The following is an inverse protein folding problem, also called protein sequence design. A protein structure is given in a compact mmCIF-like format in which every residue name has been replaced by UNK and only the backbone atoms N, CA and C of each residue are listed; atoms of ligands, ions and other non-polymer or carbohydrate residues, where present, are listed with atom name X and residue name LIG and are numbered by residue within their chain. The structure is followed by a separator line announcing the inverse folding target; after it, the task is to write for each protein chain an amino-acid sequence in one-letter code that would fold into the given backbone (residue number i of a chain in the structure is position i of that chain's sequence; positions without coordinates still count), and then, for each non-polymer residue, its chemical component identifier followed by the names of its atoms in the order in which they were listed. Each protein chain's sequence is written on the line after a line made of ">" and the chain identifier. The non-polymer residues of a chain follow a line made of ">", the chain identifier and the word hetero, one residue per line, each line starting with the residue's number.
data_IF_881178874842
#
_entry.id   IF_881178874842
#
_cell.length_a   1.000
_cell.length_b   1.000
_cell.length_c   1.000
_cell.angle_alpha   90.00
_cell.angle_beta   90.00
_cell.angle_gamma   90.00
#
_symmetry.space_group_name_H-M   'P 1'
#
loop_
_entity.id
_entity.type
_entity.pdbx_description
1 polymer ?
#
# COMPACT_ATOMS: atom_id res chain seq x y z
N UNK A 1 -69.83 17.68 38.11
CA UNK A 1 -69.24 17.10 39.27
C UNK A 1 -68.33 16.23 38.78
N UNK A 2 -66.75 16.33 39.20
CA UNK A 2 -65.62 15.57 39.17
C UNK A 2 -64.95 15.63 37.89
N UNK A 3 -64.43 16.73 37.91
CA UNK A 3 -62.85 17.02 37.21
C UNK A 3 -61.72 16.65 38.30
N UNK A 4 -60.93 15.22 38.27
CA UNK A 4 -59.78 15.49 39.36
C UNK A 4 -59.25 13.77 39.13
N UNK A 5 -58.30 13.49 38.01
CA UNK A 5 -57.59 12.82 37.86
C UNK A 5 -56.55 12.57 36.77
N UNK A 6 -56.15 14.24 36.05
CA UNK A 6 -55.04 14.14 35.33
C UNK A 6 -53.53 14.86 35.54
N UNK A 7 -53.79 15.01 36.71
CA UNK A 7 -52.69 15.65 37.14
C UNK A 7 -51.57 14.64 38.38
N UNK A 8 -51.96 13.77 38.17
CA UNK A 8 -50.80 12.60 38.61
C UNK A 8 -49.73 11.64 38.02
N UNK A 9 -49.72 11.87 36.86
CA UNK A 9 -49.11 10.96 35.62
C UNK A 9 -48.16 11.73 34.87
N UNK A 10 -48.11 13.38 35.32
CA UNK A 10 -47.10 13.99 35.14
C UNK A 10 -45.58 14.51 35.67
N UNK A 11 -45.65 13.73 37.04
CA UNK A 11 -44.56 13.96 37.73
C UNK A 11 -43.69 12.95 37.99
N UNK A 12 -44.09 11.72 36.82
CA UNK A 12 -43.11 10.35 36.86
C UNK A 12 -42.46 10.15 35.86
N UNK A 13 -42.47 11.20 34.88
CA UNK A 13 -41.64 11.06 33.55
C UNK A 13 -40.25 11.64 33.19
N UNK A 14 -39.87 12.68 34.31
CA UNK A 14 -38.81 12.81 34.26
C UNK A 14 -37.60 11.85 35.05
N UNK A 15 -38.48 10.67 36.13
CA UNK A 15 -37.58 9.83 36.16
C UNK A 15 -37.21 8.57 35.50
N UNK A 16 -38.37 8.62 34.53
CA UNK A 16 -37.79 7.14 33.54
C UNK A 16 -36.85 7.64 32.58
N UNK A 17 -36.67 8.75 32.26
CA UNK A 17 -35.46 8.87 30.99
C UNK A 17 -33.68 9.18 31.42
N UNK A 18 -33.97 9.26 33.05
CA UNK A 18 -32.81 9.41 33.82
C UNK A 18 -31.56 7.72 33.76
N UNK A 19 -32.64 7.32 33.37
CA UNK A 19 -31.90 5.28 33.68
C UNK A 19 -31.47 4.79 32.16
N UNK A 20 -31.53 5.46 31.00
CA UNK A 20 -30.78 5.24 29.44
C UNK A 20 -29.69 5.71 29.48
N UNK A 21 -29.22 6.53 30.39
CA UNK A 21 -27.49 6.98 30.54
C UNK A 21 -26.88 6.02 30.90
N UNK A 22 -26.34 4.43 30.36
CA UNK A 22 -25.90 3.92 30.80
C UNK A 22 -24.29 4.27 30.40
N UNK A 23 -23.54 4.56 31.04
CA UNK A 23 -22.08 4.34 30.41
C UNK A 23 -21.76 3.35 29.52
N UNK A 24 -21.86 3.37 28.53
CA UNK A 24 -21.23 2.41 27.52
C UNK A 24 -19.57 2.69 27.98
N UNK A 25 -18.86 2.07 28.72
CA UNK A 25 -17.35 2.17 28.90
C UNK A 25 -16.58 1.34 27.86
N UNK A 26 -16.36 1.91 27.03
CA UNK A 26 -15.42 1.65 25.85
C UNK A 26 -14.46 0.43 26.16
N UNK A 27 -15.27 -0.70 25.88
CA UNK A 27 -14.41 -2.42 25.96
C UNK A 27 -12.56 -1.81 25.27
N UNK A 28 -12.10 -1.55 25.92
CA UNK A 28 -10.54 -1.49 25.50
C UNK A 28 -9.90 -3.09 25.86
N UNK A 29 -9.83 -4.05 24.67
CA UNK A 29 -9.35 -5.22 25.48
C UNK A 29 -8.04 -4.86 25.84
N UNK A 30 -7.78 -5.44 26.86
CA UNK A 30 -5.95 -5.34 27.41
C UNK A 30 -5.07 -5.77 26.36
N UNK A 31 -4.97 -5.07 25.49
CA UNK A 31 -4.02 -5.46 24.50
C UNK A 31 -2.34 -5.58 25.41
N UNK A 32 -1.73 -6.60 25.24
CA UNK A 32 -0.41 -7.22 25.69
C UNK A 32 0.43 -6.04 25.18
N UNK A 33 0.89 -5.22 26.04
CA UNK A 33 1.91 -4.26 25.80
C UNK A 33 3.31 -4.47 25.61
N UNK A 34 3.31 -5.78 24.80
CA UNK A 34 4.46 -5.62 24.43
C UNK A 34 4.18 -6.93 23.90
N UNK A 35 3.97 -7.01 21.92
CA UNK A 35 3.72 -8.12 21.26
C UNK A 35 4.69 -9.08 21.16
N UNK A 36 4.23 -10.24 20.68
CA UNK A 36 5.28 -11.72 20.87
C UNK A 36 6.26 -10.95 20.01
N UNK A 37 7.68 -11.29 20.02
CA UNK A 37 8.53 -10.69 19.04
C UNK A 37 9.24 -12.26 18.26
N UNK A 38 7.38 -12.01 17.36
CA UNK A 38 7.74 -13.23 16.37
C UNK A 38 8.76 -12.85 15.06
N UNK A 39 9.03 -13.74 14.16
CA UNK A 39 9.50 -13.92 13.28
C UNK A 39 8.60 -13.82 12.01
N UNK A 40 8.66 -12.79 11.00
CA UNK A 40 7.88 -12.58 9.64
C UNK A 40 8.34 -12.73 8.63
N UNK A 41 7.99 -13.74 8.30
CA UNK A 41 8.77 -14.23 6.80
C UNK A 41 7.65 -13.96 5.52
N UNK A 42 7.71 -13.09 4.55
CA UNK A 42 7.27 -12.98 3.94
C UNK A 42 7.93 -13.09 2.27
N UNK A 43 7.08 -13.40 1.33
CA UNK A 43 7.89 -14.04 0.22
C UNK A 43 7.27 -15.83 -0.30
N UNK A 44 7.72 -15.76 -1.34
CA UNK A 44 7.77 -17.17 -1.95
C UNK A 44 9.25 -17.52 -2.67
N UNK A 45 9.42 -18.70 -2.89
CA UNK A 45 10.04 -19.47 -3.50
C UNK A 45 10.17 -19.55 -5.46
N UNK A 46 10.68 -18.81 -5.82
CA UNK A 46 9.92 -18.30 -7.20
C UNK A 46 10.66 -19.62 -8.40
N UNK A 47 10.08 -20.50 -8.65
CA UNK A 47 10.49 -21.62 -9.28
C UNK A 47 11.19 -21.19 -11.10
N UNK A 48 10.79 -19.78 -11.35
CA UNK A 48 11.73 -19.21 -12.63
C UNK A 48 11.91 -17.91 -12.55
N UNK A 49 13.39 -17.17 -11.87
CA UNK A 49 13.60 -16.26 -11.75
C UNK A 49 13.82 -16.18 -10.34
N UNK A 50 13.85 -14.67 -9.94
CA UNK A 50 14.34 -14.07 -8.36
C UNK A 50 13.98 -14.74 -7.59
N UNK A 51 14.22 -15.05 -6.10
CA UNK A 51 13.51 -15.14 -5.22
C UNK A 51 13.78 -14.17 -4.14
N UNK A 52 12.74 -13.44 -3.71
CA UNK A 52 12.64 -12.69 -2.91
C UNK A 52 11.99 -12.78 -1.56
N UNK A 53 12.89 -12.70 -0.29
CA UNK A 53 12.14 -13.00 1.15
C UNK A 53 12.37 -11.91 1.34
N UNK A 54 11.69 -11.47 2.82
CA UNK A 54 11.42 -10.29 3.47
C UNK A 54 11.37 -10.71 5.00
N UNK A 55 12.62 -10.53 5.87
CA UNK A 55 12.66 -11.20 7.35
C UNK A 55 12.07 -9.82 8.18
N UNK A 56 11.41 -9.84 8.83
CA UNK A 56 10.67 -8.64 10.09
C UNK A 56 10.80 -9.17 11.09
N UNK A 57 10.28 -8.46 12.36
CA UNK A 57 9.87 -8.53 13.76
C UNK A 57 8.39 -8.18 13.67
N UNK A 58 7.48 -9.32 14.31
CA UNK A 58 6.29 -8.15 15.03
C UNK A 58 6.33 -6.94 15.58
N UNK A 59 5.62 -6.63 15.62
CA UNK A 59 5.07 -5.43 16.72
C UNK A 59 3.87 -4.82 16.79
N UNK A 60 3.79 -3.66 17.54
CA UNK A 60 2.86 -3.37 18.09
C UNK A 60 2.03 -2.41 17.12
N UNK A 61 0.66 -2.36 16.94
CA UNK A 61 -0.70 -2.09 16.10
C UNK A 61 -0.39 -0.47 16.28
N UNK A 62 -0.13 0.16 17.36
CA UNK A 62 0.23 1.62 17.96
C UNK A 62 1.71 2.00 17.60
N UNK A 63 2.26 1.46 16.98
CA UNK A 63 3.67 1.81 16.49
C UNK A 63 3.42 2.75 15.15
N UNK A 64 4.29 3.92 15.67
CA UNK A 64 4.35 4.59 14.52
C UNK A 64 5.30 4.78 13.76
N UNK A 65 6.51 3.78 13.95
CA UNK A 65 7.57 3.20 13.65
C UNK A 65 7.47 2.35 12.59
N UNK A 66 8.57 1.68 11.38
CA UNK A 66 8.72 0.66 10.33
C UNK A 66 8.95 -0.47 11.65
N UNK A 67 8.32 -1.38 10.66
CA UNK A 67 8.89 -3.07 11.63
C UNK A 67 10.07 -2.92 11.42
N UNK A 68 10.21 -3.76 12.62
CA UNK A 68 11.77 -3.96 12.96
C UNK A 68 12.00 -5.32 12.06
N UNK A 69 13.46 -4.74 11.09
CA UNK A 69 13.85 -6.06 10.10
C UNK A 69 14.88 -6.77 10.59
N UNK A 70 14.61 -8.16 10.24
CA UNK A 70 15.81 -9.73 11.08
C UNK A 70 16.90 -9.10 10.10
N UNK A 71 18.16 -8.43 9.99
CA UNK A 71 19.01 -8.06 8.87
C UNK A 71 20.36 -9.56 9.72
N UNK A 72 20.91 -9.78 8.50
CA UNK A 72 22.56 -10.50 8.71
C UNK A 72 22.07 -12.08 9.36
N UNK A 73 21.39 -12.56 8.36
CA UNK A 73 20.22 -13.55 8.67
C UNK A 73 20.87 -14.57 7.39
N UNK A 74 21.33 -15.56 7.52
CA UNK A 74 21.76 -16.84 6.51
C UNK A 74 20.44 -17.52 5.53
N UNK A 75 20.12 -17.06 4.91
CA UNK A 75 19.51 -17.40 4.04
C UNK A 75 18.98 -18.29 2.69
N UNK A 76 18.55 -19.65 2.61
CA UNK A 76 18.54 -20.16 1.37
C UNK A 76 17.37 -20.91 1.31
N UNK A 77 17.27 -21.25 -0.07
CA UNK A 77 16.51 -22.47 -0.74
C UNK A 77 17.05 -24.13 -0.55
N UNK A 78 16.45 -24.97 0.01
CA UNK A 78 16.89 -26.25 -0.07
C UNK A 78 16.08 -27.31 -0.37
N UNK A 79 16.46 -28.13 -1.21
CA UNK A 79 15.84 -29.22 -1.63
C UNK A 79 16.25 -30.16 -0.77
N UNK A 80 14.81 -31.54 -1.32
CA UNK A 80 14.68 -32.63 -0.15
C UNK A 80 16.10 -33.59 -0.40
N UNK A 81 17.16 -33.25 -1.20
CA UNK A 81 18.45 -33.80 -1.24
C UNK A 81 19.52 -32.91 -0.27
N UNK A 82 18.85 -31.84 -0.40
CA UNK A 82 19.90 -31.21 0.69
C UNK A 82 20.76 -30.12 -0.17
N UNK A 83 20.55 -29.71 -1.42
CA UNK A 83 21.31 -28.63 -2.14
C UNK A 83 20.33 -27.78 -1.58
N UNK A 84 21.27 -26.57 -1.27
CA UNK A 84 21.36 -25.15 -1.07
C UNK A 84 21.63 -23.76 -1.99
N UNK A 85 20.83 -23.37 -2.23
CA UNK A 85 20.88 -22.11 -2.93
C UNK A 85 20.68 -20.54 -2.22
N UNK A 86 21.77 -20.21 -1.99
CA UNK A 86 22.18 -19.21 -0.91
C UNK A 86 20.73 -18.01 -1.79
N UNK A 87 20.22 -17.31 -0.45
CA UNK A 87 19.57 -16.03 -0.87
C UNK A 87 20.87 -14.77 -0.32
N UNK A 88 21.29 -13.65 -0.85
CA UNK A 88 21.80 -12.45 -0.25
C UNK A 88 21.15 -11.11 -0.07
N UNK A 89 21.30 -10.64 1.48
CA UNK A 89 20.67 -9.50 1.91
C UNK A 89 21.00 -8.25 0.59
N UNK A 90 20.58 -7.62 0.55
CA UNK A 90 20.06 -7.09 -0.57
C UNK A 90 20.36 -5.04 0.53
N UNK A 91 20.35 -4.17 -0.09
CA UNK A 91 20.64 -2.87 0.41
C UNK A 91 19.52 -2.56 1.09
N UNK A 92 18.41 -2.89 1.00
CA UNK A 92 16.87 -2.94 1.63
C UNK A 92 17.33 -3.94 2.60
N UNK A 93 17.51 -3.08 4.00
CA UNK A 93 17.44 -4.09 5.07
C UNK A 93 16.17 -5.48 5.09
N UNK A 94 17.03 -6.26 5.85
CA UNK A 94 15.98 -7.58 6.02
C UNK A 94 15.21 -7.94 4.32
N UNK A 95 15.80 -7.49 3.69
CA UNK A 95 15.34 -8.36 2.25
C UNK A 95 16.30 -8.95 1.45
N UNK A 96 16.81 -10.56 1.36
CA UNK A 96 16.90 -11.22 0.92
C UNK A 96 16.76 -11.58 -0.72
N UNK A 97 17.67 -11.96 -1.57
CA UNK A 97 16.83 -12.39 -2.73
C UNK A 97 18.56 -13.23 -3.21
N UNK A 98 18.14 -13.88 -4.12
CA UNK A 98 18.55 -15.42 -4.97
C UNK A 98 18.97 -14.65 -5.89
N UNK A 99 20.42 -15.63 -7.15
CA UNK A 99 20.30 -15.22 -8.18
C UNK A 99 19.45 -15.79 -8.85
N UNK A 100 19.19 -15.70 -10.23
CA UNK A 100 17.83 -15.79 -10.79
C UNK A 100 18.10 -17.41 -11.52
N UNK A 101 17.22 -18.37 -11.13
CA UNK A 101 17.65 -19.96 -11.02
C UNK A 101 16.17 -20.29 -11.87
N UNK A 102 15.82 -21.77 -12.16
CA UNK A 102 15.32 -22.13 -12.49
C UNK A 102 14.69 -23.63 -11.41
N UNK A 103 13.66 -23.56 -10.58
CA UNK A 103 13.90 -25.04 -9.49
C UNK A 103 13.17 -26.20 -10.77
N UNK A 104 13.57 -27.52 -10.14
CA UNK A 104 13.10 -29.09 -10.54
C UNK A 104 11.35 -28.60 -10.32
N UNK A 105 10.76 -28.93 -10.89
CA UNK A 105 9.10 -28.98 -10.67
C UNK A 105 8.90 -30.36 -10.16
N UNK A 106 9.86 -31.26 -9.90
CA UNK A 106 9.83 -33.01 -9.80
C UNK A 106 10.07 -33.11 -8.34
N UNK A 107 10.92 -31.80 -8.06
CA UNK A 107 11.31 -31.73 -6.31
C UNK A 107 10.38 -30.88 -5.53
N UNK A 108 10.76 -31.44 -4.00
CA UNK A 108 10.45 -29.80 -3.57
C UNK A 108 11.32 -29.36 -2.85
N UNK A 109 11.09 -28.00 -2.25
CA UNK A 109 12.17 -27.13 -1.77
C UNK A 109 11.40 -26.43 -0.92
N UNK A 110 12.12 -26.14 0.21
CA UNK A 110 12.09 -25.12 1.55
C UNK A 110 12.67 -24.26 1.49
N UNK A 111 12.34 -22.71 2.56
CA UNK A 111 13.02 -22.13 2.98
C UNK A 111 13.83 -22.19 4.38
N UNK A 112 14.99 -21.87 4.34
CA UNK A 112 15.67 -22.17 5.87
C UNK A 112 16.38 -21.04 5.88
N UNK A 113 17.14 -20.84 7.13
CA UNK A 113 17.27 -19.68 7.44
C UNK A 113 17.96 -19.71 9.20
N UNK A 114 19.05 -18.98 9.07
CA UNK A 114 19.75 -19.18 10.57
C UNK A 114 19.65 -16.95 10.95
N UNK A 115 19.02 -16.57 11.66
CA UNK A 115 19.18 -15.21 12.49
C UNK A 115 20.48 -15.24 13.02
N UNK A 116 21.26 -13.82 13.02
CA UNK A 116 22.04 -13.18 13.55
C UNK A 116 21.82 -14.03 15.35
N UNK A 117 20.53 -14.23 15.96
CA UNK A 117 20.59 -14.93 17.65
C UNK A 117 20.83 -16.39 17.08
N UNK A 118 21.39 -16.65 16.34
CA UNK A 118 21.47 -18.27 16.69
C UNK A 118 20.30 -19.26 16.53
N UNK A 119 19.04 -18.63 16.07
CA UNK A 119 17.66 -19.41 15.87
C UNK A 119 17.57 -19.76 14.58
N UNK A 120 17.29 -21.16 14.27
CA UNK A 120 17.43 -21.85 13.03
C UNK A 120 15.47 -21.86 12.59
N UNK A 121 15.16 -21.66 11.90
CA UNK A 121 14.12 -21.71 11.25
C UNK A 121 13.92 -22.39 9.36
N UNK A 122 12.70 -23.17 9.58
CA UNK A 122 12.70 -23.67 8.31
C UNK A 122 11.51 -23.68 8.29
N UNK A 123 10.89 -23.58 6.68
CA UNK A 123 9.26 -24.18 6.02
C UNK A 123 9.40 -25.52 5.79
N UNK A 124 7.92 -25.91 5.60
CA UNK A 124 7.53 -27.53 5.41
C UNK A 124 8.49 -27.51 3.93
N UNK A 125 8.52 -28.62 3.12
CA UNK A 125 8.79 -28.71 1.62
C UNK A 125 7.66 -28.63 0.87
N UNK A 126 7.65 -27.78 0.10
CA UNK A 126 6.29 -27.77 -0.74
C UNK A 126 7.02 -28.26 -1.94
N UNK A 127 5.69 -28.77 -2.75
CA UNK A 127 5.53 -28.93 -4.14
C UNK A 127 6.05 -27.68 -4.68
N UNK A 128 6.73 -27.42 -6.12
CA UNK A 128 6.40 -26.18 -7.37
C UNK A 128 5.80 -26.37 -8.15
N UNK A 129 4.62 -25.37 -8.13
CA UNK A 129 3.97 -25.09 -8.97
C UNK A 129 3.77 -24.09 -10.39
N UNK A 130 3.72 -24.65 -11.24
CA UNK A 130 3.49 -23.74 -12.61
C UNK A 130 2.13 -22.86 -12.48
N UNK A 131 2.76 -21.77 -12.52
CA UNK A 131 1.51 -20.59 -12.85
C UNK A 131 1.00 -20.38 -14.08
N UNK A 132 -0.08 -20.77 -14.58
CA UNK A 132 -0.40 -20.36 -15.85
C UNK A 132 -0.14 -18.73 -16.45
N UNK A 133 -0.25 -18.28 -17.70
CA UNK A 133 -0.31 -17.23 -18.05
C UNK A 133 -1.62 -16.72 -18.06
N UNK A 134 -1.27 -15.16 -17.80
CA UNK A 134 -2.76 -14.27 -17.85
C UNK A 134 -3.06 -14.21 -19.55
N UNK A 135 -4.21 -14.39 -19.64
CA UNK A 135 -5.38 -14.40 -21.17
C UNK A 135 -5.11 -12.95 -21.26
N UNK A 136 -5.94 -12.53 -20.54
CA UNK A 136 -6.37 -10.90 -20.38
C UNK A 136 -6.54 -10.15 -19.15
N UNK A 137 -5.62 -9.08 -19.07
CA UNK A 137 -6.35 -8.06 -18.30
C UNK A 137 -7.04 -7.09 -18.47
N UNK A 138 -7.88 -7.05 -18.04
CA UNK A 138 -9.63 -6.21 -19.16
C UNK A 138 -10.09 -5.16 -17.96
N UNK A 139 -10.34 -3.94 -18.90
CA UNK A 139 -10.89 -2.90 -17.60
C UNK A 139 -12.39 -2.55 -18.19
N UNK A 140 -13.06 -2.19 -17.53
CA UNK A 140 -14.85 -1.38 -17.59
C UNK A 140 -15.03 -0.75 -16.91
N UNK A 141 -16.02 0.25 -17.07
CA UNK A 141 -16.61 1.57 -16.00
C UNK A 141 -18.16 1.35 -15.83
N UNK A 142 -18.41 1.48 -14.94
CA UNK A 142 -20.06 1.58 -14.24
C UNK A 142 -20.05 2.65 -13.09
N UNK A 143 -21.29 2.81 -12.66
CA UNK A 143 -21.75 4.11 -11.70
C UNK A 143 -20.39 4.06 -10.16
N UNK A 144 -19.68 2.52 -9.56
CA UNK A 144 -18.95 2.80 -8.80
C UNK A 144 -17.86 3.39 -9.70
N UNK A 145 -17.32 3.33 -10.40
CA UNK A 145 -15.89 3.50 -11.11
C UNK A 145 -15.04 2.68 -12.09
N UNK A 146 -13.75 2.37 -12.08
CA UNK A 146 -13.26 1.79 -12.94
C UNK A 146 -13.16 0.70 -12.46
N UNK A 147 -13.38 -0.42 -13.13
CA UNK A 147 -13.37 -2.07 -12.70
C UNK A 147 -12.35 -2.64 -13.17
N UNK A 148 -11.37 -3.18 -13.12
CA UNK A 148 -10.22 -3.95 -13.43
C UNK A 148 -10.16 -5.64 -13.16
N UNK A 149 -10.46 -6.21 -14.25
CA UNK A 149 -10.47 -7.97 -13.79
C UNK A 149 -9.46 -8.54 -14.68
N UNK A 150 -9.12 -9.82 -13.77
CA UNK A 150 -8.36 -10.40 -14.62
C UNK A 150 -9.02 -11.96 -15.31
N UNK A 151 -8.26 -12.86 -16.17
CA UNK A 151 -9.09 -13.76 -17.10
C UNK A 151 -7.71 -14.55 -17.31
N UNK A 152 -7.78 -15.70 -16.41
CA UNK A 152 -6.86 -16.82 -16.75
C UNK A 152 -7.60 -18.05 -17.19
N UNK A 153 -6.87 -19.26 -17.83
CA UNK A 153 -7.12 -20.31 -17.68
C UNK A 153 -6.12 -21.14 -17.56
N UNK A 154 -5.87 -22.60 -16.90
CA UNK A 154 -4.81 -23.50 -16.67
C UNK A 154 -6.01 -24.92 -17.57
N UNK A 155 -5.45 -25.21 -18.76
CA UNK A 155 -5.93 -26.53 -19.79
C UNK A 155 -5.26 -27.71 -19.05
N UNK A 156 -4.35 -27.71 -18.26
CA UNK A 156 -3.86 -28.72 -17.28
C UNK A 156 -4.75 -29.20 -16.21
N UNK A 157 -5.66 -28.23 -15.79
CA UNK A 157 -6.19 -28.42 -14.65
C UNK A 157 -5.89 -28.67 -13.41
N UNK A 158 -4.42 -28.45 -13.41
CA UNK A 158 -3.33 -28.68 -11.96
C UNK A 158 -3.34 -27.41 -10.83
N UNK A 159 -3.77 -26.66 -11.42
CA UNK A 159 -3.77 -25.32 -10.70
C UNK A 159 -4.62 -25.04 -9.48
N UNK A 160 -6.16 -24.89 -9.88
CA UNK A 160 -7.21 -24.79 -8.94
C UNK A 160 -7.23 -23.53 -7.89
N UNK A 161 -5.99 -23.00 -7.39
CA UNK A 161 -6.14 -22.28 -6.56
C UNK A 161 -5.03 -21.17 -6.95
N UNK A 162 -5.79 -19.53 -6.52
CA UNK A 162 -5.25 -18.03 -7.70
C UNK A 162 -4.52 -17.51 -6.27
N UNK A 163 -3.44 -16.85 -7.04
CA UNK A 163 -3.99 -15.25 -6.00
C UNK A 163 -3.24 -14.18 -6.94
N UNK A 164 -3.51 -13.12 -6.71
CA UNK A 164 -3.39 -11.87 -7.44
C UNK A 164 -2.53 -11.05 -6.66
N UNK A 165 -1.52 -10.01 -7.16
CA UNK A 165 -1.09 -9.01 -6.16
C UNK A 165 -0.83 -8.10 -7.89
N UNK A 166 -0.86 -6.66 -7.41
CA UNK A 166 0.10 -5.94 -8.76
C UNK A 166 0.25 -4.81 -8.32
N UNK A 167 0.72 -4.01 -9.23
CA UNK A 167 1.69 -2.66 -9.10
C UNK A 167 0.99 -1.90 -9.76
N UNK A 168 0.42 -0.82 -8.74
CA UNK A 168 -0.01 0.46 -9.90
C UNK A 168 1.19 1.49 -9.83
N UNK A 169 1.04 2.26 -11.11
CA UNK A 169 1.69 3.38 -11.04
C UNK A 169 0.51 4.46 -11.95
N UNK A 170 1.06 5.48 -11.85
CA UNK A 170 0.56 6.79 -12.40
C UNK A 170 1.17 8.13 -12.17
N UNK A 171 0.95 9.09 -13.15
CA UNK A 171 1.56 9.94 -13.59
C UNK A 171 0.94 11.33 -12.30
N UNK A 172 1.79 11.69 -12.28
CA UNK A 172 1.51 13.29 -10.91
C UNK A 172 1.86 14.45 -11.62
N UNK A 173 1.25 15.39 -12.05
CA UNK A 173 1.12 16.58 -12.52
C UNK A 173 0.49 17.82 -11.60
N UNK A 174 1.75 18.53 -11.26
CA UNK A 174 2.00 19.54 -10.62
C UNK A 174 1.10 20.76 -11.10
N UNK A 175 0.62 21.49 -10.18
CA UNK A 175 -0.43 22.93 -11.03
C UNK A 175 0.08 23.63 -10.82
N UNK A 176 1.16 24.28 -9.70
CA UNK A 176 1.88 25.13 -9.87
C UNK A 176 3.70 25.36 -11.16
N UNK A 177 3.98 26.15 -11.58
CA UNK A 177 5.04 26.36 -12.20
C UNK A 177 6.13 27.75 -11.84
N UNK A 178 6.66 27.09 -11.27
CA UNK A 178 7.20 28.43 -10.25
C UNK A 178 8.08 29.04 -11.50
N UNK A 179 8.84 30.64 -11.15
CA UNK A 179 9.15 31.09 -11.82
C UNK A 179 10.37 31.88 -11.12
N UNK A 180 10.19 32.37 -10.24
CA UNK A 180 11.40 32.34 -8.52
C UNK A 180 11.60 31.05 -7.89
N UNK A 181 13.05 31.19 -7.45
CA UNK A 181 13.32 30.61 -6.38
C UNK A 181 14.27 31.29 -4.84
N UNK A 182 13.66 30.78 -4.19
CA UNK A 182 14.49 31.59 -2.58
C UNK A 182 16.02 30.66 -2.04
N UNK A 183 16.96 31.09 -2.92
CA UNK A 183 18.36 30.47 -2.33
C UNK A 183 19.41 31.07 -1.69
N UNK A 184 19.83 30.97 -0.80
CA UNK A 184 21.43 31.68 0.03
C UNK A 184 20.71 33.40 0.39
N UNK A 185 19.25 33.35 0.65
CA UNK A 185 19.27 34.39 1.29
C UNK A 185 18.20 35.15 0.47
N UNK A 186 18.64 35.17 -0.85
CA UNK A 186 17.56 36.31 -2.04
C UNK A 186 16.81 35.18 -2.81
N UNK A 187 15.76 35.95 -3.41
CA UNK A 187 14.62 35.79 -4.60
C UNK A 187 15.56 35.90 -5.77
N UNK A 188 15.91 34.91 -6.97
CA UNK A 188 16.01 34.92 -7.91
C UNK A 188 15.50 34.12 -9.28
N UNK A 189 15.28 34.59 -10.48
CA UNK A 189 14.58 33.83 -11.18
C UNK A 189 14.99 32.44 -11.22
N UNK A 190 14.48 30.99 -11.78
CA UNK A 190 14.84 29.90 -10.77
C UNK A 190 15.13 29.31 -12.67
N UNK A 191 16.82 28.74 -11.61
CA UNK A 191 17.84 28.39 -12.99
C UNK A 191 17.36 26.77 -12.89
N UNK A 192 16.61 25.56 -12.02
CA UNK A 192 16.53 24.50 -12.55
C UNK A 192 14.77 24.65 -12.39
N UNK A 193 14.02 24.51 -13.55
CA UNK A 193 12.79 24.21 -13.39
C UNK A 193 12.38 23.03 -12.98
N UNK A 194 11.24 23.03 -11.75
CA UNK A 194 10.74 21.51 -10.90
C UNK A 194 10.12 20.95 -12.08
N UNK A 195 10.48 19.51 -11.75
CA UNK A 195 9.80 18.40 -12.93
C UNK A 195 8.28 19.13 -13.01
N UNK A 196 7.61 18.55 -14.46
CA UNK A 196 6.46 18.74 -14.67
C UNK A 196 5.14 17.37 -14.61
N UNK A 197 6.26 16.61 -14.83
CA UNK A 197 5.33 14.82 -14.34
C UNK A 197 6.60 14.47 -13.31
N UNK A 198 5.84 13.82 -12.25
CA UNK A 198 6.42 12.72 -11.75
C UNK A 198 5.33 11.18 -12.13
N UNK A 199 6.13 10.32 -11.30
CA UNK A 199 5.58 8.87 -11.26
C UNK A 199 5.60 8.43 -9.82
N UNK A 200 4.05 8.21 -9.31
CA UNK A 200 3.69 7.83 -8.27
C UNK A 200 3.53 6.19 -8.51
N UNK A 201 4.26 5.29 -7.46
CA UNK A 201 3.94 4.06 -7.27
C UNK A 201 3.57 3.20 -6.18
N UNK A 202 2.63 1.99 -6.15
CA UNK A 202 2.26 1.74 -5.04
C UNK A 202 2.29 0.12 -5.15
N UNK A 203 1.83 -0.72 -4.18
CA UNK A 203 2.15 -2.01 -4.52
C UNK A 203 0.28 -2.89 -4.17
N UNK A 204 -0.12 -3.64 -4.20
CA UNK A 204 -1.47 -3.99 -3.63
C UNK A 204 -1.35 -4.27 -2.26
N UNK A 205 -2.03 -3.71 -1.13
CA UNK A 205 -2.61 -4.26 -0.07
C UNK A 205 -3.77 -5.20 0.08
N UNK A 206 -4.74 -5.21 -0.95
CA UNK A 206 -5.61 -6.59 -0.35
C UNK A 206 -5.17 -7.61 -0.70
N UNK A 207 -5.74 -8.93 -0.32
CA UNK A 207 -5.42 -10.36 -0.54
C UNK A 207 -6.61 -10.54 -1.36
N UNK A 208 -6.16 -11.01 -3.02
CA UNK A 208 -7.01 -10.62 -4.06
C UNK A 208 -6.47 -12.60 -3.99
N UNK A 209 -8.04 -13.65 -3.93
CA UNK A 209 -7.35 -14.90 -3.89
C UNK A 209 -9.02 -15.40 -4.81
N UNK A 210 -8.52 -16.32 -5.36
CA UNK A 210 -10.07 -17.49 -5.85
C UNK A 210 -9.27 -18.92 -6.08
N UNK A 211 -10.25 -19.52 -6.25
CA UNK A 211 -10.18 -21.20 -6.53
C UNK A 211 -11.33 -21.38 -7.31
N UNK A 212 -10.94 -22.41 -9.10
CA UNK A 212 -11.76 -22.62 -9.67
C UNK A 212 -12.33 -24.48 -8.86
N UNK A 213 -12.08 -24.85 -7.93
CA UNK A 213 -12.50 -26.53 -7.81
C UNK A 213 -13.58 -26.91 -7.87
N UNK A 214 -14.41 -25.85 -7.69
CA UNK A 214 -15.88 -26.39 -8.18
C UNK A 214 -16.14 -26.38 -9.55
N UNK A 215 -15.62 -25.75 -10.58
CA UNK A 215 -15.82 -25.99 -11.99
C UNK A 215 -15.24 -26.56 -12.40
N UNK A 216 -15.75 -26.98 -13.87
CA UNK A 216 -15.24 -28.10 -14.35
C UNK A 216 -14.20 -28.19 -15.06
N UNK A 217 -13.49 -26.80 -15.67
CA UNK A 217 -12.84 -26.57 -16.39
C UNK A 217 -11.80 -25.48 -15.04
N UNK A 218 -10.79 -25.43 -15.12
CA UNK A 218 -9.49 -24.38 -14.25
C UNK A 218 -9.46 -23.37 -15.37
N UNK A 219 -10.82 -22.55 -15.44
CA UNK A 219 -11.08 -21.25 -15.99
C UNK A 219 -11.49 -20.08 -14.76
N UNK A 220 -10.68 -19.04 -14.52
CA UNK A 220 -10.93 -17.70 -13.84
C UNK A 220 -11.33 -16.72 -15.17
N UNK A 221 -12.58 -16.39 -14.85
CA UNK A 221 -13.07 -15.46 -15.83
C UNK A 221 -13.98 -14.14 -15.19
N UNK A 222 -13.54 -12.97 -15.43
CA UNK A 222 -13.68 -11.48 -15.17
C UNK A 222 -13.23 -11.48 -13.42
N UNK A 223 -12.56 -11.93 -12.68
CA UNK A 223 -11.86 -11.75 -11.44
C UNK A 223 -11.45 -10.69 -11.55
N UNK A 224 -12.56 -9.96 -10.45
CA UNK A 224 -11.85 -8.52 -10.12
C UNK A 224 -10.88 -8.05 -9.21
N UNK A 225 -9.69 -7.35 -9.58
CA UNK A 225 -8.65 -7.01 -8.76
C UNK A 225 -8.42 -6.01 -8.30
N UNK A 226 -8.93 -4.66 -9.28
CA UNK A 226 -9.12 -3.60 -8.46
C UNK A 226 -10.50 -2.62 -8.94
N UNK A 227 -11.05 -1.84 -8.10
CA UNK A 227 -11.44 -0.65 -7.94
C UNK A 227 -11.28 0.36 -7.74
N UNK A 228 -11.30 1.74 -8.73
CA UNK A 228 -10.83 3.25 -8.31
C UNK A 228 -12.56 3.59 -9.25
N UNK A 229 -12.50 4.39 -7.31
CA UNK A 229 -13.64 5.40 -7.61
C UNK A 229 -13.80 6.25 -8.70
N UNK A 230 -14.76 6.89 -9.28
CA UNK A 230 -14.66 8.29 -10.28
C UNK A 230 -14.22 9.28 -9.93
N UNK A 231 -13.53 9.65 -8.55
CA UNK A 231 -12.97 10.33 -8.22
C UNK A 231 -11.59 10.59 -8.08
N UNK A 232 -10.69 9.09 -8.06
CA UNK A 232 -9.58 8.74 -8.02
C UNK A 232 -8.78 9.92 -8.30
N UNK A 233 -7.64 10.21 -8.17
CA UNK A 233 -6.57 11.20 -8.52
C UNK A 233 -5.42 10.12 -9.18
N UNK A 234 -5.33 8.97 -8.72
CA UNK A 234 -4.82 7.95 -9.96
C UNK A 234 -5.15 8.15 -11.60
N UNK A 235 -6.56 8.56 -11.49
CA UNK A 235 -7.04 8.29 -12.84
C UNK A 235 -6.90 10.23 -14.01
N UNK A 236 -6.00 10.54 -13.34
CA UNK A 236 -6.03 11.98 -13.63
C UNK A 236 -5.47 11.91 -14.93
N UNK A 237 -4.45 11.44 -15.16
CA UNK A 237 -4.16 11.00 -16.64
C UNK A 237 -3.65 9.96 -17.00
N UNK A 238 -2.44 9.55 -17.29
CA UNK A 238 -2.34 8.10 -17.36
C UNK A 238 -1.77 7.23 -16.13
N UNK A 239 -2.28 5.69 -15.95
CA UNK A 239 -2.93 5.52 -15.10
C UNK A 239 -2.28 3.81 -15.07
N UNK A 240 -1.24 3.05 -14.72
CA UNK A 240 -0.60 1.56 -15.39
C UNK A 240 -0.97 0.76 -14.32
N UNK A 241 -1.55 -0.70 -14.15
CA UNK A 241 -1.28 -1.34 -13.25
C UNK A 241 -1.07 -2.84 -14.29
N UNK A 242 0.50 -3.47 -13.35
CA UNK A 242 1.26 -4.55 -13.50
C UNK A 242 0.36 -5.37 -12.64
N UNK A 243 -0.48 -6.39 -13.50
CA UNK A 243 -1.26 -7.79 -11.96
C UNK A 243 -0.05 -8.66 -12.71
N UNK A 244 0.38 -9.31 -11.08
CA UNK A 244 1.24 -10.46 -11.10
C UNK A 244 0.12 -11.85 -10.32
N UNK A 245 0.17 -13.14 -11.11
CA UNK A 245 -0.56 -14.38 -10.66
C UNK A 245 0.59 -15.04 -10.41
N UNK A 246 -0.30 -15.87 -9.03
CA UNK A 246 0.31 -16.86 -8.41
C UNK A 246 -0.34 -17.82 -8.16
N UNK A 247 0.24 -19.52 -8.80
CA UNK A 247 -0.42 -20.84 -8.83
C UNK A 247 0.01 -20.69 -7.07
N UNK A 248 -0.90 -21.41 -6.49
CA UNK A 248 -0.86 -21.76 -5.28
C UNK A 248 -1.25 -23.46 -5.07
N UNK A 249 -0.86 -23.50 -3.87
CA UNK A 249 -1.03 -24.98 -3.28
C UNK A 249 -3.08 -24.85 -2.94
N UNK A 250 -2.95 -26.00 -2.43
CA UNK A 250 -4.68 -25.60 -1.16
C UNK A 250 -4.13 -25.12 0.23
N UNK A 251 -3.28 -26.15 0.83
CA UNK A 251 -2.48 -25.06 1.99
C UNK A 251 -2.21 -23.98 2.24
N UNK A 252 -1.73 -23.53 0.93
CA UNK A 252 -1.33 -21.79 0.96
C UNK A 252 -2.12 -21.02 0.82
N UNK A 253 -3.20 -21.65 -0.39
CA UNK A 253 -4.37 -21.08 -0.30
C UNK A 253 -5.55 -20.92 0.92
N UNK A 254 -5.50 -21.71 1.49
CA UNK A 254 -6.02 -21.79 3.18
C UNK A 254 -5.59 -20.92 3.98
N UNK A 255 -4.35 -20.72 4.22
CA UNK A 255 -3.51 -19.68 4.87
C UNK A 255 -3.72 -18.27 4.29
N UNK A 256 -3.52 -17.99 2.96
CA UNK A 256 -4.05 -16.48 2.38
C UNK A 256 -5.15 -16.43 2.94
N UNK A 257 -6.77 -17.33 2.69
CA UNK A 257 -7.80 -16.94 2.72
C UNK A 257 -8.46 -16.56 4.23
N UNK A 258 -7.44 -17.51 5.59
CA UNK A 258 -7.63 -17.39 6.97
C UNK A 258 -6.91 -16.05 7.07
N UNK A 259 -5.62 -15.60 6.39
CA UNK A 259 -4.85 -14.40 6.96
C UNK A 259 -6.15 -13.24 6.01
N UNK A 260 -7.09 -12.94 5.56
CA UNK A 260 -7.66 -12.57 4.82
C UNK A 260 -8.94 -11.96 5.40
N UNK A 261 -9.59 -13.46 5.81
CA UNK A 261 -10.29 -13.28 7.45
C UNK A 261 -10.26 -12.36 8.12
N UNK A 262 -9.08 -12.48 8.89
CA UNK A 262 -8.61 -11.96 10.03
C UNK A 262 -8.40 -10.41 9.99
N UNK A 263 -7.70 -10.25 8.52
CA UNK A 263 -7.22 -8.74 8.29
C UNK A 263 -8.54 -7.48 7.68
N UNK A 264 -9.19 -8.37 6.76
CA UNK A 264 -9.93 -7.55 5.93
C UNK A 264 -11.85 -7.45 6.34
N UNK A 265 -11.98 -8.70 6.72
CA UNK A 265 -13.18 -8.71 7.80
C UNK A 265 -13.29 -8.44 9.19
N UNK A 266 -12.81 -7.70 9.91
CA UNK A 266 -12.91 -7.44 10.88
C UNK A 266 -13.65 -6.08 10.74
N UNK A 267 -14.87 -5.62 11.76
CA UNK A 267 -15.48 -4.33 12.16
C UNK A 267 -17.26 -4.83 12.43
N UNK A 268 -17.66 -6.07 12.30
CA UNK A 268 -19.24 -6.43 12.34
C UNK A 268 -19.36 -7.42 13.82
N UNK A 269 -20.84 -6.89 14.16
CA UNK A 269 -20.66 -7.54 15.33
C UNK A 269 -21.25 -8.70 15.50
N UNK A 270 -20.93 -9.83 14.16
CA UNK A 270 -21.29 -11.28 13.64
C UNK A 270 -19.49 -11.97 13.16
N UNK A 271 -18.35 -11.20 13.34
CA UNK A 271 -17.14 -11.40 12.84
C UNK A 271 -16.66 -12.77 13.80
N UNK A 272 -16.16 -13.74 12.84
CA UNK A 272 -15.75 -14.79 13.94
C UNK A 272 -14.53 -14.35 14.76
N UNK A 273 -14.51 -14.90 15.85
CA UNK A 273 -13.33 -14.82 16.28
C UNK A 273 -12.02 -14.96 15.70
N UNK A 274 -11.18 -13.96 15.73
CA UNK A 274 -9.91 -14.24 14.84
C UNK A 274 -9.04 -15.91 15.62
N UNK A 275 -9.26 -17.01 14.08
CA UNK A 275 -8.50 -17.76 14.30
C UNK A 275 -7.05 -17.49 14.52
N UNK A 276 -6.29 -18.64 15.08
CA UNK A 276 -4.88 -18.59 15.18
C UNK A 276 -4.41 -18.76 13.83
N UNK A 277 -4.07 -17.68 13.42
CA UNK A 277 -2.85 -17.57 11.46
C UNK A 277 -1.88 -18.53 12.02
N UNK A 278 -1.59 -20.23 11.65
CA UNK A 278 -0.66 -21.15 11.47
C UNK A 278 -0.21 -20.80 10.26
N UNK A 279 1.45 -20.37 9.99
CA UNK A 279 2.14 -20.95 8.36
C UNK A 279 2.72 -21.90 8.88
N UNK A 280 3.63 -22.21 7.55
CA UNK A 280 4.64 -23.35 7.39
C UNK A 280 5.76 -23.12 7.90
N UNK A 281 6.31 -21.82 8.56
CA UNK A 281 7.71 -21.49 8.93
C UNK A 281 7.83 -22.10 10.42
N UNK A 282 8.70 -22.22 10.71
CA UNK A 282 8.91 -22.92 12.15
C UNK A 282 10.13 -23.07 12.67
N UNK A 283 10.28 -22.58 13.96
CA UNK A 283 11.81 -22.50 14.66
C UNK A 283 12.08 -24.21 15.01
N UNK A 284 13.28 -24.60 14.73
CA UNK A 284 14.26 -25.63 15.16
C UNK A 284 14.67 -25.84 16.40
N UNK A 285 15.66 -24.63 16.84
CA UNK A 285 15.90 -24.61 17.62
C UNK A 285 14.92 -24.01 19.01
N UNK A 286 13.78 -23.42 19.02
CA UNK A 286 13.13 -23.41 20.01
C UNK A 286 11.61 -23.52 19.82
N UNK A 287 11.20 -24.32 19.74
CA UNK A 287 9.53 -24.45 19.76
C UNK A 287 8.73 -24.17 19.78
N UNK A 288 8.79 -23.08 21.44
CA UNK A 288 8.35 -21.85 21.86
C UNK A 288 8.13 -20.97 20.81
N UNK A 289 9.44 -20.34 20.13
CA UNK A 289 9.33 -19.14 19.33
C UNK A 289 8.47 -19.75 17.36
N UNK A 290 7.03 -18.93 17.91
CA UNK A 290 6.47 -19.12 16.31
C UNK A 290 6.59 -18.17 15.33
N UNK A 291 6.86 -18.43 14.23
CA UNK A 291 7.08 -17.27 13.02
C UNK A 291 5.53 -17.47 12.32
N UNK A 292 5.57 -16.33 11.79
CA UNK A 292 4.30 -16.25 10.80
C UNK A 292 5.05 -16.00 9.40
N UNK A 293 3.90 -16.47 8.71
CA UNK A 293 4.36 -16.51 6.95
C UNK A 293 4.12 -18.16 6.44
N UNK A 294 3.60 -18.00 5.32
CA UNK A 294 4.00 -19.46 4.73
C UNK A 294 4.34 -19.06 3.16
N UNK A 295 5.35 -19.96 3.31
CA UNK A 295 6.76 -20.39 2.04
C UNK A 295 5.94 -21.09 0.73
N UNK A 296 5.49 -20.83 -0.05
CA UNK A 296 5.11 -21.44 -1.43
C UNK A 296 6.63 -21.45 -2.38
N UNK A 297 6.06 -22.39 -3.30
CA UNK A 297 6.83 -22.70 -4.26
C UNK A 297 6.16 -22.46 -5.73
N UNK A 298 5.92 -21.73 -6.35
CA UNK A 298 5.73 -21.61 -7.69
C UNK A 298 6.80 -20.68 -8.51
N UNK A 299 6.13 -20.74 -9.82
CA UNK A 299 6.36 -19.51 -11.00
C UNK A 299 5.13 -18.38 -11.05
N UNK A 300 5.69 -17.01 -11.38
CA UNK A 300 5.11 -15.86 -11.53
C UNK A 300 4.60 -15.30 -12.77
N UNK A 301 3.61 -15.27 -13.04
CA UNK A 301 3.34 -14.48 -14.45
C UNK A 301 2.40 -13.10 -14.40
N UNK A 302 3.03 -12.39 -14.96
CA UNK A 302 2.28 -10.98 -15.15
C UNK A 302 2.06 -10.24 -16.36
N UNK A 303 1.15 -9.64 -16.00
CA UNK A 303 0.56 -8.44 -17.58
C UNK A 303 0.38 -7.35 -17.09
N UNK A 304 0.88 -6.31 -18.25
CA UNK A 304 0.71 -4.74 -17.43
C UNK A 304 -0.50 -4.22 -18.70
N UNK A 305 -1.16 -3.24 -18.10
CA UNK A 305 -1.71 -2.51 -18.92
C UNK A 305 -1.96 -1.28 -18.91
N UNK A 306 -2.49 0.14 -19.59
CA UNK A 306 -2.69 1.21 -19.16
C UNK A 306 -3.50 1.66 -19.68
N UNK A 307 -4.37 2.93 -18.77
CA UNK A 307 -5.65 3.50 -19.19
C UNK A 307 -5.32 4.96 -19.22
N UNK A 308 -5.67 5.80 -19.98
CA UNK A 308 -5.73 6.92 -20.21
C UNK A 308 -6.79 8.03 -19.69
N UNK A 309 -6.51 8.89 -19.52
CA UNK A 309 -7.98 9.83 -18.60
C UNK A 309 -8.77 10.06 -19.91
N UNK A 310 -8.57 10.21 -21.23
CA UNK A 310 -9.34 10.34 -22.21
C UNK A 310 -10.25 9.06 -22.83
N UNK A 311 -9.48 8.14 -22.23
CA UNK A 311 -10.81 6.59 -22.41
C UNK A 311 -11.87 6.81 -21.22
N UNK A 312 -11.58 7.15 -20.49
CA UNK A 312 -12.61 6.98 -19.39
C UNK A 312 -13.59 8.16 -19.20
N UNK A 313 -15.08 8.18 -18.72
CA UNK A 313 -15.95 8.82 -18.82
C UNK A 313 -15.72 10.17 -18.84
N UNK A 314 -16.05 11.12 -19.61
CA UNK A 314 -15.67 12.86 -19.44
C UNK A 314 -16.38 13.19 -18.46
N UNK A 315 -17.90 12.65 -17.85
CA UNK A 315 -18.79 13.33 -17.09
C UNK A 315 -18.28 13.01 -15.57
N UNK A 316 -16.94 11.81 -15.23
CA UNK A 316 -16.54 11.74 -13.97
C UNK A 316 -15.51 13.10 -13.53
N UNK A 317 -15.67 13.11 -12.36
CA UNK A 317 -15.15 14.43 -11.85
C UNK A 317 -14.31 14.24 -10.84
N UNK A 318 -12.72 13.80 -11.97
CA UNK A 318 -11.44 13.00 -11.32
C UNK A 318 -10.51 14.13 -10.45
N UNK A 319 -10.00 13.96 -9.22
CA UNK A 319 -9.54 14.72 -8.96
C UNK A 319 -7.62 14.45 -9.26
N UNK A 320 -7.20 15.56 -9.36
CA UNK A 320 -5.81 15.83 -9.72
C UNK A 320 -4.98 15.21 -8.26
N UNK A 321 -5.82 15.82 -6.89
CA UNK A 321 -4.23 15.22 -5.64
C UNK A 321 -4.16 16.86 -5.36
N UNK A 322 -4.51 17.90 -6.16
CA UNK A 322 -4.12 19.38 -5.43
C UNK A 322 -5.08 19.86 -5.35
N UNK A 323 -6.06 19.79 -4.61
CA UNK A 323 -6.87 20.66 -4.53
C UNK A 323 -7.13 21.15 -3.59
N UNK A 324 -6.59 20.54 -2.13
CA UNK A 324 -6.05 21.76 -1.24
C UNK A 324 -5.07 22.82 -0.93
N UNK A 325 -4.05 22.49 -2.72
CA UNK A 325 -3.30 23.47 -2.93
C UNK A 325 -3.85 24.93 -3.65
N UNK A 326 -4.81 25.10 -3.90
CA UNK A 326 -5.41 26.02 -4.43
C UNK A 326 -6.44 26.92 -3.57
N UNK A 327 -6.20 28.14 -3.79
CA UNK A 327 -5.09 29.47 -4.34
C UNK A 327 -4.14 29.36 -3.47
N UNK A 328 -3.26 29.63 -4.63
CA UNK A 328 -1.65 29.75 -3.86
C UNK A 328 -2.06 30.53 -2.69
N UNK A 329 -1.10 30.77 -1.91
CA UNK A 329 -0.63 32.06 -0.78
C UNK A 329 -0.13 33.31 -1.33
N UNK A 330 -0.63 34.36 -0.77
CA UNK A 330 -0.03 35.73 -0.79
C UNK A 330 1.04 35.83 0.13
N UNK A 331 2.26 36.40 -0.12
CA UNK A 331 3.12 36.99 0.75
C UNK A 331 3.43 38.67 0.63
N UNK A 332 2.98 39.23 1.32
CA UNK A 332 3.15 40.46 0.97
C UNK A 332 4.22 41.17 2.01
N UNK A 333 4.76 42.33 1.04
CA UNK A 333 5.63 43.09 2.61
C UNK A 333 5.30 44.35 3.37
N UNK A 334 4.38 44.60 3.12
CA UNK A 334 3.93 46.18 3.40
C UNK A 334 2.53 46.02 4.24
N UNK A 335 2.02 44.86 4.50
CA UNK A 335 0.52 44.65 5.15
C UNK A 335 0.82 44.89 6.84
N UNK A 336 1.78 45.44 6.98
CA UNK A 336 1.65 45.96 8.42
C UNK A 336 2.36 47.75 8.55
N UNK A 337 2.02 48.24 10.03
CA UNK A 337 2.64 49.51 9.91
C UNK A 337 3.26 49.33 11.44
N UNK A 338 4.71 49.51 10.96
CA UNK A 338 5.50 49.77 10.10
C UNK A 338 5.67 48.72 9.41
N UNK A 339 6.37 48.77 8.04
CA UNK A 339 6.42 47.19 7.04
C UNK A 339 7.61 46.56 7.56
N UNK A 340 7.57 45.40 7.79
CA UNK A 340 8.62 44.63 8.08
C UNK A 340 9.73 44.77 7.09
N UNK A 341 10.98 44.40 6.83
CA UNK A 341 12.31 44.86 6.26
C UNK A 341 11.59 43.09 5.37
N UNK A 342 11.65 43.67 3.69
CA UNK A 342 10.85 42.27 2.95
C UNK A 342 12.20 40.64 2.86
N UNK A 343 13.80 41.15 3.46
CA UNK A 343 14.14 40.06 3.64
C UNK A 343 14.22 39.15 4.98
N UNK A 344 14.05 39.67 6.11
CA UNK A 344 13.21 39.17 6.99
C UNK A 344 12.13 38.28 6.83
N UNK A 345 11.20 38.86 6.03
CA UNK A 345 9.83 37.96 5.77
C UNK A 345 10.26 36.80 5.05
N UNK A 346 10.97 37.23 3.69
CA UNK A 346 11.32 35.95 3.20
C UNK A 346 11.86 35.05 4.04
N UNK A 347 13.60 35.41 4.57
CA UNK A 347 13.94 34.34 5.66
C UNK A 347 12.87 33.24 6.64
N UNK A 348 11.99 34.32 7.12
CA UNK A 348 11.21 33.65 7.86
C UNK A 348 10.15 32.19 7.06
N UNK A 349 9.48 32.80 5.99
CA UNK A 349 8.99 31.80 5.39
C UNK A 349 9.63 30.77 4.46
N UNK A 350 10.48 31.08 3.74
CA UNK A 350 11.04 30.23 2.24
C UNK A 350 12.59 30.15 3.55
N UNK A 351 12.98 30.19 4.50
CA UNK A 351 14.57 29.83 5.05
C UNK A 351 14.43 28.11 5.28
N UNK A 352 13.28 27.97 5.28
CA UNK A 352 13.24 26.88 6.07
C UNK A 352 12.98 25.44 4.62
N UNK A 353 12.38 25.73 3.62
CA UNK A 353 12.76 25.26 2.16
C UNK A 353 11.09 24.43 2.23
N UNK A 354 10.43 24.41 3.27
CA UNK A 354 8.88 24.06 3.68
C UNK A 354 7.85 24.49 2.07
N UNK A 355 8.23 25.84 2.18
CA UNK A 355 7.22 26.92 1.18
C UNK A 355 7.95 27.27 0.30
N UNK A 356 7.60 27.10 -1.01
CA UNK A 356 8.04 27.54 -2.15
C UNK A 356 7.22 29.06 -2.87
N UNK A 357 8.45 29.88 -3.30
CA UNK A 357 7.84 31.17 -3.82
C UNK A 357 7.23 29.92 -5.66
N UNK A 358 6.17 31.08 -6.09
CA UNK A 358 5.80 30.80 -7.13
C UNK A 358 6.17 31.83 -8.17
N UNK A 359 5.69 33.31 -8.05
CA UNK A 359 5.42 34.03 -9.09
C UNK A 359 5.60 35.70 -8.26
N UNK A 360 6.31 36.34 -8.72
CA UNK A 360 6.56 37.63 -8.10
C UNK A 360 4.96 38.56 -8.06
N UNK A 361 4.48 39.38 -7.28
CA UNK A 361 3.39 39.90 -7.34
C UNK A 361 3.85 41.59 -7.17
N UNK A 362 2.86 42.58 -8.38
CA UNK A 362 3.53 43.36 -8.42
C UNK A 362 1.61 44.49 -8.17
N UNK A 363 2.22 46.02 -7.82
CA UNK A 363 1.46 46.73 -7.86
C UNK A 363 0.93 47.47 -9.09
N UNK A 364 -0.24 48.37 -9.05
CA UNK A 364 -0.57 48.75 -10.35
C UNK A 364 0.14 49.95 -10.59
N UNK A 365 1.21 50.21 -10.10
CA UNK A 365 2.68 50.95 -10.49
C UNK A 365 3.90 50.53 -10.94
N UNK A 366 3.83 48.72 -11.10
CA UNK A 366 4.98 48.06 -11.08
C UNK A 366 5.69 48.04 -10.26
N UNK A 367 5.41 48.44 -8.79
CA UNK A 367 6.44 47.74 -7.59
C UNK A 367 6.26 46.29 -7.34
N UNK A 368 7.41 45.75 -7.18
CA UNK A 368 7.03 44.35 -6.51
C UNK A 368 6.27 44.74 -5.01
N UNK A 369 5.43 44.01 -4.72
CA UNK A 369 5.14 44.36 -3.25
C UNK A 369 4.92 42.60 -2.78
N UNK A 370 4.99 42.08 -3.17
CA UNK A 370 5.30 40.01 -2.41
C UNK A 370 5.38 39.02 -3.50
N UNK A 371 5.53 37.97 -3.11
CA UNK A 371 5.14 36.83 -3.93
C UNK A 371 3.58 36.04 -3.56
N UNK A 372 3.37 35.08 -4.55
CA UNK A 372 2.37 34.11 -4.32
C UNK A 372 3.45 32.84 -4.04
N UNK A 373 2.91 32.15 -3.12
CA UNK A 373 3.94 31.04 -2.89
C UNK A 373 2.99 30.07 -2.09
N UNK A 374 3.48 28.52 -2.21
CA UNK A 374 2.82 27.35 -1.48
C UNK A 374 3.61 26.38 -0.50
N UNK A 375 2.81 25.78 0.16
CA UNK A 375 4.04 24.55 0.40
C UNK A 375 4.75 23.53 -0.53
N UNK A 376 5.99 23.22 -0.32
CA UNK A 376 6.91 22.32 -1.21
C UNK A 376 6.11 21.16 -1.69
N UNK A 377 4.81 20.11 -1.18
CA UNK A 377 4.15 19.26 -2.07
C UNK A 377 3.34 19.70 -2.88
N UNK A 378 2.63 21.18 -2.82
CA UNK A 378 2.10 21.17 -3.95
C UNK A 378 2.31 21.65 -5.12
N UNK A 379 3.66 21.97 -5.00
CA UNK A 379 4.92 22.30 -6.32
C UNK A 379 5.90 21.57 -6.69
N UNK A 380 6.43 20.52 -6.11
CA UNK A 380 7.41 20.26 -6.23
C UNK A 380 7.25 18.25 -6.16
N UNK A 381 6.66 17.70 -7.40
CA UNK A 381 5.99 16.31 -7.57
C UNK A 381 6.81 15.35 -6.76
N UNK A 382 8.25 15.58 -7.03
CA UNK A 382 9.06 14.61 -6.35
C UNK A 382 9.02 14.51 -4.72
N UNK A 383 8.29 15.31 -4.02
CA UNK A 383 7.82 15.14 -2.41
C UNK A 383 6.60 13.68 -2.56
N UNK A 384 6.19 13.49 -4.26
CA UNK A 384 4.54 12.80 -4.22
C UNK A 384 5.09 11.61 -4.89
N UNK A 385 6.68 11.77 -5.33
CA UNK A 385 7.01 10.13 -6.54
C UNK A 385 8.39 10.66 -6.47
N UNK A 386 8.99 10.21 -7.95
CA UNK A 386 10.22 10.00 -8.74
C UNK A 386 9.64 11.02 -10.18
N UNK A 387 10.54 11.55 -10.27
CA UNK A 387 10.88 12.47 -11.23
C UNK A 387 11.71 11.42 -12.51
N UNK A 388 12.36 10.31 -12.05
CA UNK A 388 12.42 8.90 -12.88
C UNK A 388 11.75 9.07 -13.86
N UNK A 389 11.38 8.60 -15.29
CA UNK A 389 10.77 7.91 -15.77
C UNK A 389 10.80 6.52 -15.73
N UNK A 390 9.54 5.69 -15.36
CA UNK A 390 9.76 4.23 -15.51
C UNK A 390 10.29 3.27 -16.56
N UNK A 391 11.24 3.02 -17.04
CA UNK A 391 11.43 2.61 -17.96
C UNK A 391 10.30 1.48 -18.88
N UNK A 392 9.30 0.97 -18.48
CA UNK A 392 7.79 0.54 -19.19
C UNK A 392 6.83 1.49 -19.48
N UNK A 393 6.85 2.77 -19.53
CA UNK A 393 6.57 3.95 -19.37
C UNK A 393 6.40 4.31 -21.01
N UNK A 394 5.46 4.53 -21.61
CA UNK A 394 5.62 4.64 -23.16
C UNK A 394 5.99 5.99 -23.57
#
# INVERSE_FOLDING_TARGET
>A
MRFSSLFALRRWLPGALALLAGCTDSFAPDVTTSPPNLLVVDGFLNSQGVTTIKLSRAYAIAAKTAPPTETRATVYIEDEAGTRLLLTETSVKGTYTSAAQTLNPARRYRLHLNTLAGKEYVSDYVPVKTTPVIDAVTWRTDNDGLNIYVNAHDATGTTQYYRWDYVETWEINPIYRPQVEYVNGAMRDILVPFPTICWGTAPSTPIQIAKTTALTQDVVSDFRVRQLPPSSNLLNSRYSILVQQHALTKEEYAYWELLRKNTESIGSLFDAQPAQLTGNVRCLTSPSDAALGFIGAHSMTEKRIFIRRAELPQAWRVLNGYESCQPPDSIFFNRSTPPPNPAQVMQSIFGAGTVLPIEEMYDKLGILIGYTAKSKDCIDCRTRGTSVKPSFWP
#
